data_IF_516869183003
#
_entry.id   IF_516869183003
#
_cell.length_a   1.000
_cell.length_b   1.000
_cell.length_c   1.000
_cell.angle_alpha   90.00
_cell.angle_beta   90.00
_cell.angle_gamma   90.00
#
_symmetry.space_group_name_H-M   'P 1'
#
loop_
_entity.id
_entity.type
_entity.pdbx_description
1 polymer ?
#
# COMPACT_ATOMS: atom_id res chain seq x y z
N UNK A 1 -19.56 -8.15 11.26
CA UNK A 1 -19.74 -6.74 10.53
C UNK A 1 -17.99 -6.49 10.84
N UNK A 2 -17.13 -6.12 10.42
CA UNK A 2 -16.30 -5.09 10.24
C UNK A 2 -16.33 -4.08 10.44
N UNK A 3 -15.97 -2.75 11.60
CA UNK A 3 -16.20 -1.58 11.73
C UNK A 3 -15.55 -0.69 10.60
N UNK A 4 -15.27 -1.29 9.18
CA UNK A 4 -14.39 -0.07 8.25
C UNK A 4 -15.17 0.02 7.14
N UNK A 5 -15.23 1.77 6.88
CA UNK A 5 -15.99 2.24 6.08
C UNK A 5 -14.88 2.47 5.06
N UNK A 6 -13.65 2.60 4.98
CA UNK A 6 -12.80 2.87 4.09
C UNK A 6 -11.69 2.08 4.12
N UNK A 7 -11.28 1.75 2.29
CA UNK A 7 -10.43 0.64 2.68
C UNK A 7 -9.24 1.02 1.56
N UNK A 8 -7.89 1.68 2.18
CA UNK A 8 -7.15 1.90 1.28
C UNK A 8 -5.99 0.72 1.46
N UNK A 9 -5.69 0.80 0.16
CA UNK A 9 -4.83 -0.05 -0.85
C UNK A 9 -3.83 0.79 -1.78
N UNK A 10 -2.02 0.26 -1.28
CA UNK A 10 -1.57 0.28 -2.04
C UNK A 10 -1.58 -0.01 -3.51
N UNK A 11 -0.96 0.83 -4.37
CA UNK A 11 -1.25 0.33 -5.87
C UNK A 11 -0.43 -0.57 -6.42
N UNK A 12 0.83 -0.30 -5.85
CA UNK A 12 2.00 -1.01 -6.72
C UNK A 12 2.19 -2.54 -5.94
N UNK A 13 2.57 -3.30 -6.25
CA UNK A 13 2.92 -4.62 -5.24
C UNK A 13 1.92 -4.97 -4.52
N UNK A 14 0.59 -4.17 -4.37
CA UNK A 14 -0.94 -4.58 -3.81
C UNK A 14 -1.96 -4.96 -4.65
N UNK A 15 -2.07 -3.64 -5.59
CA UNK A 15 -3.47 -4.21 -6.39
C UNK A 15 -2.74 -4.51 -7.88
N UNK A 16 -1.14 -4.59 -8.29
CA UNK A 16 -0.67 -4.51 -9.89
C UNK A 16 0.57 -4.23 -9.84
N UNK A 17 1.41 -4.37 -10.78
CA UNK A 17 2.51 -3.75 -11.07
C UNK A 17 2.62 -2.96 -11.78
N UNK A 18 2.69 -2.09 -11.62
CA UNK A 18 2.46 -0.64 -12.53
C UNK A 18 3.96 -0.09 -12.64
N UNK A 19 4.77 -0.19 -11.57
CA UNK A 19 6.36 0.12 -10.98
C UNK A 19 6.99 0.19 -11.88
N UNK A 20 7.27 -0.98 -12.96
CA UNK A 20 8.41 -1.46 -13.84
C UNK A 20 7.71 -0.45 -15.30
N UNK A 21 6.68 -0.40 -15.97
CA UNK A 21 5.86 0.06 -16.57
C UNK A 21 5.92 1.63 -16.82
N UNK A 22 5.96 2.09 -15.64
CA UNK A 22 5.74 4.32 -15.32
C UNK A 22 6.93 4.33 -15.22
N UNK A 23 8.08 3.85 -14.29
CA UNK A 23 9.74 3.55 -14.31
C UNK A 23 10.25 3.87 -15.88
N UNK A 24 10.08 2.62 -15.88
CA UNK A 24 10.70 2.46 -17.51
C UNK A 24 10.56 4.10 -18.16
N UNK A 25 8.83 4.46 -18.29
CA UNK A 25 8.36 5.20 -19.40
C UNK A 25 9.03 6.75 -19.19
N UNK A 26 8.84 6.90 -17.76
CA UNK A 26 9.85 7.95 -17.00
C UNK A 26 11.26 8.61 -17.67
N UNK A 27 11.61 7.19 -16.85
CA UNK A 27 13.49 7.39 -17.14
C UNK A 27 13.72 7.40 -18.42
N UNK A 28 13.16 6.53 -19.45
CA UNK A 28 13.13 6.62 -20.69
C UNK A 28 13.06 8.39 -21.42
N UNK A 29 12.14 8.90 -21.27
CA UNK A 29 11.79 10.15 -21.61
C UNK A 29 12.36 11.32 -21.03
N UNK A 30 13.45 10.84 -19.39
CA UNK A 30 14.17 11.87 -19.17
C UNK A 30 15.72 11.43 -19.85
N UNK A 31 15.90 10.61 -19.90
CA UNK A 31 17.27 9.81 -20.37
C UNK A 31 17.01 10.79 -22.24
N UNK A 32 15.84 10.36 -22.58
CA UNK A 32 16.01 11.38 -24.17
C UNK A 32 16.03 12.61 -24.45
N UNK A 33 15.36 13.42 -23.18
CA UNK A 33 15.34 15.06 -22.67
C UNK A 33 16.65 15.38 -21.94
N UNK A 34 17.91 14.56 -21.75
CA UNK A 34 19.34 14.73 -21.05
C UNK A 34 19.11 14.96 -19.64
N UNK A 35 18.35 14.76 -19.19
CA UNK A 35 17.70 15.12 -17.68
C UNK A 35 18.45 13.95 -16.75
N UNK A 36 18.58 14.01 -15.76
CA UNK A 36 19.05 12.69 -14.67
C UNK A 36 17.61 12.42 -14.02
N UNK A 37 17.87 11.17 -14.01
CA UNK A 37 17.05 10.03 -13.17
C UNK A 37 16.78 10.70 -11.65
N UNK A 38 15.23 10.98 -11.26
CA UNK A 38 15.61 11.24 -9.43
C UNK A 38 15.14 9.94 -8.94
N UNK A 39 15.21 10.04 -7.25
CA UNK A 39 14.81 8.90 -6.41
C UNK A 39 13.93 8.92 -6.20
N UNK A 40 13.18 7.96 -5.69
CA UNK A 40 11.59 7.92 -5.33
C UNK A 40 11.46 8.55 -4.07
N UNK A 41 10.00 9.17 -4.81
CA UNK A 41 9.22 10.04 -3.60
C UNK A 41 8.05 9.89 -2.86
N UNK A 42 8.05 10.08 -1.71
CA UNK A 42 6.66 9.71 -0.70
C UNK A 42 5.32 10.60 -0.59
N UNK A 43 5.26 11.85 -1.49
CA UNK A 43 4.00 13.04 -1.38
C UNK A 43 2.47 12.06 -1.87
N UNK A 44 2.64 10.70 -2.56
CA UNK A 44 1.14 10.40 -2.79
C UNK A 44 0.52 10.15 -1.93
N UNK A 45 1.27 9.54 -0.37
CA UNK A 45 0.55 8.96 1.02
C UNK A 45 -0.30 10.54 1.56
N UNK A 46 0.41 11.50 1.24
CA UNK A 46 0.10 12.56 2.02
C UNK A 46 -1.25 13.25 1.53
N UNK A 47 -1.36 13.17 -0.04
CA UNK A 47 -2.57 13.65 -0.59
C UNK A 47 -3.95 12.71 -0.48
N UNK A 48 -3.81 11.09 -0.63
CA UNK A 48 -4.80 10.49 -0.03
C UNK A 48 -5.73 10.58 1.44
N UNK A 49 -4.80 11.16 2.00
CA UNK A 49 -5.50 11.32 3.62
C UNK A 49 -5.73 12.60 3.57
N UNK A 50 -5.52 13.81 3.10
CA UNK A 50 -6.62 14.55 2.84
C UNK A 50 -7.96 14.65 1.69
N UNK A 51 -7.64 14.00 1.12
CA UNK A 51 -8.94 14.16 -0.15
C UNK A 51 -10.35 13.48 0.59
N UNK A 52 -10.15 11.85 1.06
CA UNK A 52 -10.44 11.00 1.57
C UNK A 52 -11.67 11.31 2.69
N UNK A 53 -11.15 12.49 3.56
CA UNK A 53 -11.98 12.58 5.02
C UNK A 53 -11.78 11.65 5.98
N UNK A 54 -10.79 10.56 5.53
CA UNK A 54 -11.03 9.32 6.64
C UNK A 54 -10.07 9.40 7.80
N UNK A 55 -10.52 8.38 8.87
CA UNK A 55 -9.77 8.47 10.44
C UNK A 55 -9.03 7.52 10.53
N UNK A 56 -8.25 7.39 11.57
CA UNK A 56 -7.70 5.99 11.67
C UNK A 56 -8.63 4.43 12.57
N UNK A 57 -9.90 4.99 13.14
CA UNK A 57 -11.12 4.10 13.63
C UNK A 57 -11.74 3.70 12.56
N UNK A 58 -11.58 4.15 11.34
CA UNK A 58 -11.99 3.74 10.29
C UNK A 58 -11.92 3.11 9.03
N UNK A 59 -10.30 3.50 9.13
CA UNK A 59 -9.71 2.98 7.84
C UNK A 59 -8.92 1.51 8.24
N UNK A 60 -8.89 0.92 6.83
CA UNK A 60 -8.05 0.04 6.85
C UNK A 60 -6.78 0.35 6.09
N UNK A 61 -5.68 0.03 6.22
CA UNK A 61 -4.75 0.36 5.23
C UNK A 61 -4.11 -1.18 5.28
N UNK A 62 -4.19 -1.32 4.12
CA UNK A 62 -3.77 -2.99 3.14
C UNK A 62 -2.41 -2.58 2.35
N UNK A 63 -1.19 -3.23 2.63
CA UNK A 63 -0.12 -3.29 2.17
C UNK A 63 0.65 -4.60 2.21
N UNK A 64 2.05 -4.60 1.21
CA UNK A 64 2.84 -6.00 1.44
C UNK A 64 3.89 -5.72 1.86
N UNK A 65 4.45 -4.50 2.83
CA UNK A 65 6.15 -4.10 2.81
C UNK A 65 6.02 -4.15 4.31
N UNK A 66 7.35 -4.01 5.36
CA UNK A 66 7.61 -3.43 6.30
C UNK A 66 7.38 -2.17 6.33
N UNK A 67 7.71 -1.47 5.36
CA UNK A 67 7.28 -0.43 5.88
C UNK A 67 6.01 0.30 5.39
N UNK A 68 4.67 -0.14 5.19
CA UNK A 68 2.93 -0.17 5.08
C UNK A 68 2.89 -0.53 6.36
N UNK A 69 3.47 -1.47 6.81
CA UNK A 69 3.05 -1.83 8.54
C UNK A 69 3.89 -0.44 9.67
N UNK A 70 4.84 0.05 9.48
CA UNK A 70 5.24 0.93 10.16
C UNK A 70 4.81 2.26 9.50
N UNK A 71 4.01 2.80 7.94
CA UNK A 71 3.27 3.50 7.72
C UNK A 71 2.32 3.81 8.07
N UNK A 72 1.08 2.34 8.24
CA UNK A 72 -0.38 2.06 9.24
C UNK A 72 0.33 2.46 10.00
N UNK A 73 1.07 1.81 11.32
CA UNK A 73 1.13 2.19 13.03
C UNK A 73 1.59 3.56 12.95
N UNK A 74 2.48 4.85 12.23
CA UNK A 74 2.92 5.63 12.66
C UNK A 74 1.42 6.51 12.06
N UNK A 75 0.55 6.11 11.50
CA UNK A 75 -0.43 6.83 11.17
C UNK A 75 -2.10 6.76 12.10
N UNK A 76 -1.55 5.59 12.93
CA UNK A 76 -2.68 4.97 13.86
C UNK A 76 -3.82 4.17 12.71
N UNK A 77 -3.40 3.59 11.80
CA UNK A 77 -4.14 2.72 11.11
C UNK A 77 -4.60 1.06 11.90
N UNK A 78 -5.32 0.46 11.59
CA UNK A 78 -5.60 -0.93 11.24
C UNK A 78 -5.20 -1.33 10.28
N UNK A 79 -4.05 -2.29 9.98
CA UNK A 79 -3.38 -2.90 9.19
C UNK A 79 -3.72 -4.26 8.82
N UNK A 80 -3.93 -4.69 7.14
CA UNK A 80 -3.79 -5.31 6.79
C UNK A 80 -2.84 -6.06 6.12
N UNK A 81 -1.92 -7.32 6.03
CA UNK A 81 -0.78 -7.87 5.45
C UNK A 81 -1.20 -8.31 4.23
N UNK A 82 -0.45 -8.32 2.94
CA UNK A 82 -0.74 -9.29 1.60
C UNK A 82 0.54 -9.55 1.40
N UNK A 83 0.75 -11.03 0.87
CA UNK A 83 1.91 -11.54 0.53
C UNK A 83 2.11 -11.59 -0.76
N UNK A 84 1.91 -11.12 -1.80
CA UNK A 84 2.34 -10.94 -3.36
C UNK A 84 3.40 -10.13 -3.25
N UNK A 85 4.13 -9.40 -1.76
CA UNK A 85 4.72 -8.35 -2.25
C UNK A 85 6.30 -9.57 -1.90
N UNK A 86 7.71 -8.83 -1.96
CA UNK A 86 8.83 -9.61 -1.63
C UNK A 86 9.33 -10.07 0.36
N UNK A 87 8.50 -8.95 0.78
CA UNK A 87 8.52 -8.97 2.56
C UNK A 87 7.93 -10.38 2.49
N UNK A 88 9.10 -11.37 3.24
CA UNK A 88 8.77 -12.60 4.20
C UNK A 88 7.46 -12.06 5.01
N UNK A 89 6.60 -13.22 5.42
CA UNK A 89 5.72 -13.42 5.92
C UNK A 89 6.05 -13.21 7.37
N UNK A 90 7.08 -13.77 8.23
CA UNK A 90 7.88 -13.42 9.37
C UNK A 90 8.50 -11.99 9.82
N UNK A 91 8.61 -11.08 8.70
CA UNK A 91 8.79 -10.27 8.86
C UNK A 91 7.69 -9.18 8.99
N UNK A 92 6.48 -9.73 8.96
CA UNK A 92 5.53 -8.61 9.29
C UNK A 92 5.00 -9.53 10.51
N UNK A 93 4.98 -10.83 11.28
CA UNK A 93 4.67 -11.37 12.34
C UNK A 93 4.87 -10.00 13.60
N UNK A 94 6.37 -9.60 13.37
CA UNK A 94 6.70 -8.43 14.49
C UNK A 94 5.63 -7.05 14.37
N UNK A 95 4.49 -6.98 13.56
CA UNK A 95 3.19 -5.78 13.36
C UNK A 95 2.28 -6.68 14.08
N UNK A 96 1.32 -5.08 14.73
CA UNK A 96 0.00 -5.93 15.17
C UNK A 96 -0.91 -5.75 13.96
N UNK A 97 -1.22 -7.07 12.80
CA UNK A 97 -2.20 -7.41 11.91
C UNK A 97 -3.43 -7.64 12.14
N UNK A 98 -4.27 -6.70 11.73
CA UNK A 98 -5.80 -6.87 11.81
C UNK A 98 -5.88 -8.96 10.57
N UNK A 99 -4.97 -8.81 9.71
CA UNK A 99 -5.02 -10.31 9.01
C UNK A 99 -3.60 -10.39 8.20
N UNK A 100 -3.56 -11.35 7.66
CA UNK A 100 -2.79 -11.40 6.56
C UNK A 100 -3.59 -12.69 5.37
N UNK A 101 -3.35 -11.62 4.49
CA UNK A 101 -3.64 -12.22 3.31
C UNK A 101 -2.58 -12.86 2.55
N UNK A 102 -2.87 -14.44 1.26
CA UNK A 102 -2.32 -14.37 0.84
C UNK A 102 -2.08 -14.06 -0.80
N UNK A 103 -3.12 -13.21 -1.43
CA UNK A 103 -3.10 -12.73 -2.64
C UNK A 103 -4.27 -12.00 -2.77
N UNK A 104 -4.90 -11.08 -3.49
CA UNK A 104 -5.79 -10.08 -4.19
C UNK A 104 -7.06 -10.65 -4.40
N UNK A 105 -6.88 -12.08 -4.31
CA UNK A 105 -8.09 -12.97 -4.42
C UNK A 105 -9.08 -12.65 -2.42
N UNK A 106 -7.74 -12.76 -2.01
CA UNK A 106 -8.39 -12.58 -0.56
C UNK A 106 -8.97 -11.42 -0.05
N UNK A 107 -7.99 -10.18 -0.49
CA UNK A 107 -8.75 -8.80 -0.24
C UNK A 107 -10.15 -8.36 -1.11
N UNK A 108 -10.19 -9.17 -1.89
CA UNK A 108 -11.55 -8.87 -2.55
C UNK A 108 -13.07 -9.66 -1.32
N UNK A 109 -12.36 -10.93 -0.89
CA UNK A 109 -13.21 -11.50 -0.27
C UNK A 109 -13.60 -10.67 1.03
N UNK A 110 -12.58 -10.39 1.42
CA UNK A 110 -11.95 -8.98 3.27
C UNK A 110 -13.25 -8.18 3.02
N UNK A 111 -13.06 -7.75 1.72
CA UNK A 111 -13.77 -5.92 1.68
C UNK A 111 -15.39 -6.67 1.53
N UNK A 112 -15.96 -7.91 0.78
CA UNK A 112 -17.16 -8.18 0.55
C UNK A 112 -17.87 -8.61 2.05
N UNK A 113 -16.66 -8.65 3.06
CA UNK A 113 -17.43 -9.13 4.54
C UNK A 113 -17.49 -7.99 5.39
N UNK A 114 -16.78 -7.17 4.95
CA UNK A 114 -17.37 -5.36 6.09
C UNK A 114 -18.55 -4.96 5.49
#
# INVERSE_FOLDING_TARGET
MLPYRTVLFDFDYTLGDSSRGIVTSVNAALTALDYPVPEPNPQGIHLARQRLESTPETTLYVGDSVVDALAARQAGFAFAAVLTGTTPAEALQAYQLCTLLRGSSEIVTMIESV
#
